data_IF_936728773423
#
_entry.id   IF_936728773423
#
_cell.length_a   1.000
_cell.length_b   1.000
_cell.length_c   1.000
_cell.angle_alpha   90.00
_cell.angle_beta   90.00
_cell.angle_gamma   90.00
#
_symmetry.space_group_name_H-M   'P 1'
#
loop_
_entity.id
_entity.type
_entity.pdbx_description
1 polymer ?
#
# COMPACT_ATOMS: atom_id res chain seq x y z
N UNK A 1 16.55 -1.27 -22.40
CA UNK A 1 15.64 -0.74 -21.99
C UNK A 1 14.27 -0.84 -22.25
N UNK A 2 13.34 -0.18 -21.25
CA UNK A 2 12.04 -0.42 -20.77
C UNK A 2 11.18 -0.02 -22.17
N UNK A 3 10.36 -0.97 -22.34
CA UNK A 3 9.56 -0.72 -23.08
C UNK A 3 8.33 0.25 -22.85
N UNK A 4 7.59 1.13 -23.69
CA UNK A 4 6.04 1.72 -23.39
C UNK A 4 4.99 0.36 -23.05
N UNK A 5 4.39 0.62 -21.78
CA UNK A 5 3.30 0.41 -21.58
C UNK A 5 2.69 0.63 -22.50
N UNK A 6 1.50 0.07 -22.88
CA UNK A 6 0.18 0.28 -23.51
C UNK A 6 -0.91 -0.04 -22.98
N UNK A 7 -1.81 0.58 -22.87
CA UNK A 7 -3.78 -0.22 -22.58
C UNK A 7 -4.47 0.13 -23.97
N UNK A 8 -4.69 -0.41 -24.80
CA UNK A 8 -5.79 -0.16 -25.74
C UNK A 8 -7.36 -0.75 -25.58
N UNK A 9 -8.50 0.32 -25.67
CA UNK A 9 -9.85 -0.17 -25.50
C UNK A 9 -9.60 -1.29 -26.09
N UNK A 10 -10.88 -2.69 -25.95
CA UNK A 10 -11.46 -3.81 -26.78
C UNK A 10 -12.20 -3.17 -27.36
N UNK A 11 -12.85 -3.61 -28.51
CA UNK A 11 -14.03 -3.00 -29.73
C UNK A 11 -14.84 -4.23 -29.82
N UNK A 12 -16.18 -4.29 -29.92
CA UNK A 12 -16.83 -5.00 -30.30
C UNK A 12 -16.24 -5.21 -32.47
N UNK A 13 -17.18 -6.45 -32.26
CA UNK A 13 -17.30 -6.70 -33.62
C UNK A 13 -17.59 -5.42 -35.15
N UNK A 14 -18.34 -4.36 -34.69
CA UNK A 14 -18.99 -3.60 -35.24
C UNK A 14 -17.65 -2.28 -34.95
N UNK A 15 -16.77 -2.24 -34.21
CA UNK A 15 -15.89 -1.57 -33.91
C UNK A 15 -16.24 -0.17 -32.86
N UNK A 16 -17.44 -0.58 -31.96
CA UNK A 16 -17.67 0.44 -30.99
C UNK A 16 -16.90 -0.64 -29.65
N UNK A 17 -16.08 0.50 -29.06
CA UNK A 17 -15.60 -0.02 -27.86
C UNK A 17 -16.63 -1.14 -26.76
N UNK A 18 -15.73 -1.94 -26.19
CA UNK A 18 -16.18 -2.58 -25.31
C UNK A 18 -16.03 -1.76 -23.57
N UNK A 19 -16.75 -1.05 -23.06
CA UNK A 19 -16.50 -0.38 -21.98
C UNK A 19 -15.84 -0.80 -21.12
N UNK A 20 -14.72 -0.43 -20.38
CA UNK A 20 -13.77 -0.71 -19.24
C UNK A 20 -13.14 -1.87 -19.20
N UNK A 21 -13.01 -2.72 -20.65
CA UNK A 21 -11.84 -3.74 -20.94
C UNK A 21 -10.92 -3.14 -21.92
N UNK A 22 -9.94 -3.39 -21.27
CA UNK A 22 -8.69 -3.58 -22.00
C UNK A 22 -7.56 -4.76 -22.53
N UNK A 23 -6.87 -4.61 -24.10
CA UNK A 23 -5.79 -5.47 -23.94
C UNK A 23 -4.63 -4.02 -23.74
N UNK A 24 -3.79 -5.32 -22.43
CA UNK A 24 -2.50 -4.31 -22.01
C UNK A 24 -1.36 -5.21 -22.34
N UNK A 25 -0.28 -4.03 -22.55
CA UNK A 25 1.01 -4.84 -23.05
C UNK A 25 2.18 -3.94 -21.73
N UNK A 26 2.54 -4.78 -20.95
CA UNK A 26 3.30 -4.07 -19.83
C UNK A 26 4.79 -5.21 -20.15
N UNK A 27 6.02 -4.59 -21.13
CA UNK A 27 7.08 -4.63 -21.91
C UNK A 27 8.32 -4.41 -20.69
N UNK A 28 9.13 -4.73 -20.20
CA UNK A 28 10.28 -5.10 -19.23
C UNK A 28 11.47 -5.80 -19.43
N UNK A 29 12.21 -5.48 -18.52
CA UNK A 29 13.17 -6.01 -18.09
C UNK A 29 13.51 -6.19 -16.09
N UNK A 30 13.94 -7.48 -15.88
CA UNK A 30 14.24 -7.25 -14.77
C UNK A 30 15.65 -6.94 -14.29
N UNK A 31 16.16 -7.27 -13.01
CA UNK A 31 17.09 -6.99 -12.69
C UNK A 31 18.49 -7.50 -13.31
N UNK A 32 18.77 -8.34 -13.86
CA UNK A 32 19.54 -9.08 -14.25
C UNK A 32 19.66 -8.96 -15.70
N UNK A 33 18.71 -7.95 -16.66
CA UNK A 33 18.41 -7.87 -18.00
C UNK A 33 17.61 -8.72 -18.99
N UNK A 34 17.11 -9.58 -17.78
CA UNK A 34 16.35 -10.90 -18.85
C UNK A 34 14.56 -9.88 -19.46
N UNK A 35 14.24 -10.17 -20.43
CA UNK A 35 13.02 -10.04 -20.91
C UNK A 35 11.91 -9.87 -20.11
N UNK A 36 10.66 -9.14 -19.65
CA UNK A 36 9.93 -9.50 -18.58
C UNK A 36 8.83 -8.75 -19.47
N UNK A 37 7.59 -9.75 -19.73
CA UNK A 37 6.69 -9.22 -20.72
C UNK A 37 5.15 -9.41 -19.96
N UNK A 38 4.19 -8.70 -19.67
CA UNK A 38 2.76 -9.08 -19.53
C UNK A 38 2.43 -8.93 -20.46
N UNK A 39 1.42 -9.86 -21.50
CA UNK A 39 0.41 -9.32 -22.62
C UNK A 39 -1.07 -10.21 -21.87
N UNK A 40 -2.31 -8.93 -21.51
CA UNK A 40 -3.53 -9.08 -20.51
C UNK A 40 -4.64 -8.54 -21.32
N UNK A 41 -5.46 -9.38 -21.74
CA UNK A 41 -7.18 -8.95 -21.61
C UNK A 41 -7.34 -9.09 -19.86
N UNK A 42 -8.23 -7.34 -19.78
CA UNK A 42 -8.31 -7.01 -18.68
C UNK A 42 -9.91 -6.66 -18.65
N UNK A 43 -10.46 -7.49 -18.28
CA UNK A 43 -12.11 -7.82 -18.14
C UNK A 43 -13.06 -7.49 -16.83
N UNK A 44 -13.52 -5.99 -16.10
CA UNK A 44 -13.52 -5.53 -14.85
C UNK A 44 -14.81 -5.89 -14.66
N UNK A 45 -15.18 -7.58 -13.66
CA UNK A 45 -16.29 -7.54 -13.29
C UNK A 45 -17.37 -7.08 -12.56
N UNK A 46 -17.21 -5.42 -12.16
CA UNK A 46 -17.57 -4.74 -11.23
C UNK A 46 -17.71 -3.34 -12.16
N UNK A 47 -18.48 -2.96 -11.98
CA UNK A 47 -18.29 -1.22 -12.60
C UNK A 47 -17.51 -0.35 -11.39
N UNK A 48 -17.30 0.47 -12.05
CA UNK A 48 -15.81 1.73 -11.95
C UNK A 48 -16.68 2.23 -10.64
N UNK A 49 -16.04 2.13 -9.58
CA UNK A 49 -16.64 2.92 -8.61
C UNK A 49 -15.80 3.82 -7.68
N UNK A 50 -16.17 5.14 -7.34
CA UNK A 50 -15.78 6.04 -6.72
C UNK A 50 -14.95 5.67 -5.59
N UNK A 51 -13.38 5.83 -4.71
CA UNK A 51 -13.06 5.88 -3.75
C UNK A 51 -14.36 6.61 -2.51
N UNK A 52 -14.49 5.90 -1.70
CA UNK A 52 -15.16 6.37 -0.36
C UNK A 52 -16.71 6.19 -0.99
N UNK A 53 -17.00 5.96 -1.86
CA UNK A 53 -18.32 4.89 -2.71
C UNK A 53 -19.04 6.75 -2.57
N UNK A 54 -20.56 6.61 -2.01
CA UNK A 54 -21.45 7.95 -2.58
C UNK A 54 -21.19 9.00 -1.09
N UNK A 55 -20.32 9.07 -0.36
CA UNK A 55 -19.85 9.80 0.77
C UNK A 55 -18.97 10.56 0.80
N UNK A 56 -17.61 10.43 -0.10
CA UNK A 56 -16.63 10.76 -0.84
C UNK A 56 -16.69 10.98 -2.09
N UNK A 57 -17.44 10.18 -2.72
CA UNK A 57 -17.70 10.50 -4.50
C UNK A 57 -16.57 10.44 -4.96
N UNK A 58 -14.96 9.81 -4.85
CA UNK A 58 -13.93 9.95 -5.34
C UNK A 58 -13.31 11.22 -4.66
N UNK A 59 -13.47 11.77 -3.92
CA UNK A 59 -13.13 12.99 -3.25
C UNK A 59 -12.37 13.26 -2.03
N UNK A 60 -11.00 13.02 -1.86
CA UNK A 60 -10.25 12.73 -0.70
C UNK A 60 -9.06 13.65 -0.68
N UNK A 61 -8.18 13.75 0.40
CA UNK A 61 -6.74 13.79 0.71
C UNK A 61 -5.50 13.15 0.54
N UNK A 62 -5.01 13.47 -0.71
CA UNK A 62 -3.72 12.53 -0.85
C UNK A 62 -2.56 13.46 -0.60
N UNK A 63 -1.83 12.68 -0.11
CA UNK A 63 -0.30 13.60 0.11
C UNK A 63 -0.84 15.58 0.75
N UNK A 64 -1.53 15.43 1.56
CA UNK A 64 -2.25 16.60 2.17
C UNK A 64 -3.05 17.10 1.08
N UNK A 65 -3.01 16.93 -0.13
CA UNK A 65 -3.82 17.36 -1.25
C UNK A 65 -5.72 17.20 -1.26
N UNK A 66 -6.06 18.55 -0.70
CA UNK A 66 -7.28 17.95 -0.78
C UNK A 66 -8.40 18.08 -2.14
N UNK A 67 -8.80 17.49 -2.15
CA UNK A 67 -9.97 16.96 -3.65
C UNK A 67 -8.92 16.32 -4.90
N UNK A 68 -8.36 15.48 -4.18
CA UNK A 68 -7.72 14.66 -5.09
C UNK A 68 -9.48 13.36 -5.61
N UNK A 69 -9.08 12.98 -6.88
CA UNK A 69 -10.58 12.44 -7.35
C UNK A 69 -9.34 10.89 -7.56
N UNK A 70 -10.47 10.01 -7.24
CA UNK A 70 -10.03 8.68 -7.42
C UNK A 70 -11.21 7.77 -7.56
N UNK A 71 -11.01 6.59 -8.25
CA UNK A 71 -12.01 6.04 -8.77
C UNK A 71 -11.44 4.46 -9.06
N UNK A 72 -12.15 3.30 -8.82
CA UNK A 72 -11.83 2.57 -8.54
C UNK A 72 -12.33 0.81 -9.89
N UNK A 73 -11.59 0.42 -10.72
CA UNK A 73 -12.11 -1.29 -11.08
C UNK A 73 -11.69 -1.92 -10.57
N UNK A 74 -12.65 -3.12 -10.00
CA UNK A 74 -12.23 -4.05 -9.14
C UNK A 74 -13.25 -5.23 -9.85
N UNK A 75 -13.05 -6.77 -9.23
CA UNK A 75 -13.25 -7.68 -9.62
C UNK A 75 -12.68 -7.95 -11.33
N UNK A 76 -11.33 -7.80 -11.67
CA UNK A 76 -10.86 -8.39 -12.15
C UNK A 76 -10.68 -9.90 -13.13
N UNK A 77 -11.57 -9.96 -14.41
CA UNK A 77 -11.07 -11.03 -15.16
C UNK A 77 -9.53 -10.90 -15.95
N UNK A 78 -8.47 -11.44 -15.63
CA UNK A 78 -7.08 -11.77 -16.15
C UNK A 78 -7.22 -12.70 -17.08
N UNK A 79 -7.06 -12.62 -18.52
CA UNK A 79 -6.48 -13.78 -19.50
C UNK A 79 -5.34 -13.21 -20.18
N UNK A 80 -4.63 -14.11 -20.58
CA UNK A 80 -3.49 -13.90 -21.48
C UNK A 80 -2.40 -14.58 -20.78
N UNK A 81 -1.12 -13.74 -21.21
CA UNK A 81 0.59 -14.22 -21.03
C UNK A 81 1.74 -13.70 -20.02
N UNK A 82 2.31 -14.32 -19.87
CA UNK A 82 3.49 -13.68 -18.82
C UNK A 82 4.69 -14.00 -19.44
N UNK A 83 5.98 -13.46 -19.87
CA UNK A 83 7.25 -13.62 -20.61
C UNK A 83 8.11 -13.23 -19.24
N UNK A 84 9.16 -14.15 -18.99
CA UNK A 84 10.53 -14.13 -18.21
C UNK A 84 11.10 -15.09 -18.95
N UNK A 85 12.37 -14.00 -19.33
CA UNK A 85 13.39 -14.59 -20.16
C UNK A 85 12.93 -14.92 -21.74
N UNK A 86 13.50 -16.33 -21.67
CA UNK A 86 12.79 -17.04 -22.68
C UNK A 86 11.33 -18.10 -22.65
N UNK A 87 11.03 -18.04 -21.36
CA UNK A 87 10.02 -18.55 -20.90
C UNK A 87 8.59 -17.83 -21.08
N UNK A 88 7.17 -18.06 -21.70
CA UNK A 88 6.28 -17.94 -22.17
C UNK A 88 5.63 -18.96 -21.11
N UNK A 89 4.52 -18.39 -20.52
CA UNK A 89 3.23 -19.10 -20.15
C UNK A 89 1.70 -18.06 -19.85
N UNK A 90 1.11 -18.96 -20.74
CA UNK A 90 -0.67 -18.27 -20.67
C UNK A 90 -1.05 -18.08 -18.44
N UNK A 91 -1.61 -17.21 -18.22
CA UNK A 91 -1.96 -17.02 -16.75
C UNK A 91 -3.19 -16.43 -17.06
N UNK A 92 -4.22 -16.57 -16.34
CA UNK A 92 -5.67 -16.23 -15.48
C UNK A 92 -5.79 -15.66 -14.09
N UNK A 93 -6.06 -14.68 -13.90
CA UNK A 93 -6.88 -14.39 -12.67
C UNK A 93 -8.75 -13.87 -12.68
N UNK A 94 -9.19 -13.66 -11.89
CA UNK A 94 -9.91 -13.23 -11.41
C UNK A 94 -10.19 -12.21 -10.08
N UNK A 95 -8.98 -11.66 -9.74
CA UNK A 95 -8.69 -11.24 -8.47
C UNK A 95 -7.46 -9.37 -9.28
N UNK A 96 -8.04 -8.30 -8.68
CA UNK A 96 -7.27 -7.57 -9.74
C UNK A 96 -7.72 -5.87 -9.36
N UNK A 97 -6.94 -5.40 -9.34
CA UNK A 97 -7.56 -3.22 -9.01
C UNK A 97 -6.90 -2.95 -10.22
N UNK A 98 -7.43 -1.83 -10.57
CA UNK A 98 -7.21 -0.44 -11.28
C UNK A 98 -7.49 0.69 -10.41
N UNK A 99 -6.29 1.53 -10.05
CA UNK A 99 -6.52 2.58 -9.41
C UNK A 99 -6.15 3.71 -10.80
N UNK A 100 -7.12 4.82 -10.78
CA UNK A 100 -6.94 5.91 -11.42
C UNK A 100 -7.28 7.00 -10.57
N UNK A 101 -6.24 8.46 -10.46
CA UNK A 101 -6.38 9.11 -9.71
C UNK A 101 -5.98 10.29 -10.45
N UNK A 102 -6.61 10.98 -10.05
CA UNK A 102 -6.47 12.26 -10.57
C UNK A 102 -6.09 13.90 -9.57
N UNK A 103 -4.89 14.22 -9.32
CA UNK A 103 -4.24 15.63 -8.65
C UNK A 103 -5.02 16.81 -9.24
N UNK A 104 -5.48 18.15 -8.18
CA UNK A 104 -5.93 18.92 -8.35
C UNK A 104 -4.56 19.56 -9.10
N UNK A 105 -3.66 19.56 -8.65
CA UNK A 105 -1.94 20.26 -8.59
C UNK A 105 -1.17 18.94 -8.69
N UNK A 106 0.28 19.47 -8.86
CA UNK A 106 1.43 18.65 -9.13
C UNK A 106 1.62 17.76 -7.59
N UNK A 107 1.41 16.36 -7.92
CA UNK A 107 1.52 15.95 -6.57
C UNK A 107 2.35 15.91 -5.41
N UNK A 108 3.21 16.44 -5.88
CA UNK A 108 5.02 16.42 -4.49
C UNK A 108 4.71 18.34 -4.35
N UNK A 109 3.56 18.97 -4.70
CA UNK A 109 3.58 20.40 -4.14
C UNK A 109 3.61 20.66 -2.71
N UNK A 110 2.58 19.76 -2.15
CA UNK A 110 2.87 19.60 -0.42
C UNK A 110 3.82 18.27 0.26
N UNK A 111 4.39 17.64 -0.81
CA UNK A 111 5.53 16.26 -0.16
C UNK A 111 6.78 16.58 -1.03
N UNK A 112 7.29 17.73 -1.29
CA UNK A 112 8.30 17.81 -2.59
C UNK A 112 9.50 16.58 -2.28
N UNK A 113 10.00 16.04 -1.39
CA UNK A 113 10.74 14.96 -1.05
C UNK A 113 9.75 13.32 -1.21
N UNK A 114 8.73 13.77 -0.48
CA UNK A 114 7.75 12.33 -1.14
C UNK A 114 7.85 11.84 0.39
N UNK A 115 8.13 12.49 1.43
CA UNK A 115 8.88 12.14 3.07
C UNK A 115 8.27 12.79 3.52
N UNK A 116 7.55 13.72 3.66
CA UNK A 116 6.69 14.73 4.68
C UNK A 116 5.46 14.25 4.70
N UNK A 117 4.69 13.56 3.75
CA UNK A 117 3.51 12.67 4.36
C UNK A 117 3.64 11.31 3.52
N UNK A 118 3.30 10.42 4.02
CA UNK A 118 3.78 9.10 3.99
C UNK A 118 2.10 8.60 4.39
N UNK A 119 1.79 7.49 3.30
CA UNK A 119 0.62 6.48 3.88
C UNK A 119 0.92 4.89 4.05
N UNK A 120 -0.46 4.28 3.70
CA UNK A 120 -0.07 2.60 4.16
C UNK A 120 -1.45 3.15 2.97
N UNK A 121 -1.49 1.83 2.48
CA UNK A 121 -2.58 1.60 1.37
C UNK A 121 -2.94 -0.04 1.02
N UNK A 122 -4.11 -0.53 1.45
CA UNK A 122 -4.50 -2.37 1.15
C UNK A 122 -5.30 -2.62 0.50
N UNK A 123 -4.99 -3.08 -0.90
CA UNK A 123 -6.05 -3.53 -1.90
C UNK A 123 -6.13 -4.55 -1.40
N UNK A 124 -7.32 -5.32 -1.36
CA UNK A 124 -8.04 -6.69 -0.59
C UNK A 124 -8.78 -6.94 -1.82
N UNK A 125 -9.18 -8.51 -2.47
CA UNK A 125 -9.81 -9.52 -2.94
C UNK A 125 -10.29 -10.67 -1.41
N UNK A 126 -11.63 -9.99 -1.23
CA UNK A 126 -11.82 -11.15 -0.12
C UNK A 126 -12.97 -12.47 -1.05
N UNK A 127 -12.48 -13.74 -0.70
CA UNK A 127 -12.74 -14.76 -1.26
C UNK A 127 -14.68 -14.51 -1.32
N UNK A 128 -15.16 -14.17 -0.70
CA UNK A 128 -16.40 -13.78 -0.60
C UNK A 128 -17.08 -12.92 -2.07
N UNK A 129 -15.72 -12.47 -2.75
CA UNK A 129 -16.25 -11.48 -3.79
C UNK A 129 -16.47 -10.09 -3.68
N UNK A 130 -16.35 -10.16 -2.00
CA UNK A 130 -16.26 -8.31 -1.79
C UNK A 130 -14.77 -7.92 -1.98
N UNK A 131 -14.44 -6.59 -2.52
CA UNK A 131 -12.98 -6.46 -2.44
C UNK A 131 -13.04 -4.88 -1.47
N UNK A 132 -11.72 -4.44 -1.18
CA UNK A 132 -11.54 -3.48 -0.01
C UNK A 132 -10.49 -2.42 -0.68
N UNK A 133 -10.60 -1.15 -0.64
CA UNK A 133 -9.50 -0.08 -0.37
C UNK A 133 -9.69 0.39 1.36
N UNK A 134 -8.52 0.07 1.42
CA UNK A 134 -8.06 0.61 2.72
C UNK A 134 -7.18 1.93 2.90
N UNK A 135 -7.05 2.91 3.08
CA UNK A 135 -6.16 3.97 2.77
C UNK A 135 -6.22 4.88 4.09
N UNK A 136 -4.45 5.06 4.59
CA UNK A 136 -4.09 5.21 5.41
C UNK A 136 -3.30 6.41 5.81
N UNK A 137 -2.92 7.79 6.24
CA UNK A 137 -1.93 8.75 5.69
C UNK A 137 -1.83 9.12 6.76
N UNK A 138 0.15 9.42 7.18
CA UNK A 138 0.32 10.60 7.94
C UNK A 138 1.49 11.46 7.55
N UNK A 139 1.21 12.63 8.38
CA UNK A 139 1.99 13.67 8.37
C UNK A 139 3.15 13.01 9.09
N UNK A 140 4.32 13.12 8.67
CA UNK A 140 5.50 12.99 9.14
C UNK A 140 5.79 13.97 9.86
N UNK A 141 5.74 15.39 9.43
CA UNK A 141 5.98 16.33 10.08
C UNK A 141 5.62 16.47 11.21
N UNK A 142 4.40 16.30 11.59
CA UNK A 142 3.43 16.31 12.79
C UNK A 142 3.84 14.94 13.16
N UNK A 143 4.67 14.33 13.76
CA UNK A 143 5.08 13.64 14.57
C UNK A 143 4.08 11.75 14.46
N UNK A 144 4.26 11.79 12.98
CA UNK A 144 2.92 10.59 12.30
C UNK A 144 1.81 11.10 12.58
N UNK A 145 1.45 11.94 12.68
CA UNK A 145 -0.20 12.56 12.86
C UNK A 145 -1.23 11.61 11.34
N UNK A 146 -2.28 11.15 12.01
CA UNK A 146 -3.23 10.45 10.43
C UNK A 146 -3.98 12.16 10.21
N UNK A 147 -3.75 11.77 8.66
CA UNK A 147 -4.23 12.49 8.20
C UNK A 147 -6.18 12.07 8.47
N UNK A 148 -7.31 13.33 8.68
CA UNK A 148 -8.47 13.24 8.87
C UNK A 148 -9.08 12.05 7.45
N UNK A 149 -8.71 12.13 6.24
CA UNK A 149 -9.66 10.97 4.92
C UNK A 149 -9.41 9.68 5.44
N UNK A 150 -8.89 9.17 5.79
CA UNK A 150 -8.52 7.56 6.32
C UNK A 150 -9.82 6.64 6.38
N UNK A 151 -9.87 5.83 6.14
CA UNK A 151 -11.04 4.47 5.60
C UNK A 151 -10.91 3.63 5.03
N UNK A 152 -11.81 2.70 5.00
CA UNK A 152 -12.17 1.54 4.13
C UNK A 152 -13.26 1.64 2.82
N UNK A 153 -13.19 1.78 2.03
CA UNK A 153 -14.33 1.82 1.19
C UNK A 153 -14.28 0.04 0.20
N UNK A 154 -15.80 -0.38 0.65
CA UNK A 154 -16.05 -1.90 0.00
C UNK A 154 -16.65 -1.58 -1.34
N UNK A 155 -16.21 -2.56 -2.17
CA UNK A 155 -16.84 -2.87 -3.37
C UNK A 155 -17.67 -3.98 -3.16
N UNK A 156 -19.05 -4.07 -3.18
CA UNK A 156 -19.80 -5.55 -3.40
C UNK A 156 -19.95 -6.02 -4.68
N UNK A 157 -20.18 -7.22 -4.47
CA UNK A 157 -20.51 -8.03 -5.82
C UNK A 157 -22.22 -7.84 -6.13
N UNK A 158 -22.07 -7.18 -7.56
CA UNK A 158 -23.48 -6.73 -8.08
C UNK A 158 -23.42 -5.26 -7.51
N UNK A 159 -23.09 -4.87 -6.58
CA UNK A 159 -23.39 -3.52 -6.32
C UNK A 159 -24.91 -3.92 -5.60
N UNK A 160 -24.72 -4.68 -4.43
CA UNK A 160 -25.77 -4.63 -3.67
C UNK A 160 -24.79 -5.89 -2.69
N UNK A 161 -25.20 -5.21 -1.29
CA UNK A 161 -25.52 -3.83 -0.77
C UNK A 161 -24.70 -3.10 -1.83
N UNK A 162 -25.12 -0.96 -1.94
CA UNK A 162 -24.20 -0.39 -1.96
C UNK A 162 -23.01 -0.60 -1.10
N UNK A 163 -21.98 0.38 -2.09
CA UNK A 163 -20.31 0.50 -1.91
C UNK A 163 -20.76 1.16 -0.45
N UNK A 164 -19.80 1.08 0.78
CA UNK A 164 -19.30 1.35 2.03
C UNK A 164 -18.65 2.23 2.18
N UNK A 165 -18.56 3.30 3.24
CA UNK A 165 -17.42 3.68 3.31
C UNK A 165 -17.10 4.11 4.64
N UNK A 166 -16.10 3.49 5.54
CA UNK A 166 -15.74 4.03 7.14
C UNK A 166 -14.81 4.36 7.60
N UNK A 167 -14.94 4.73 8.86
CA UNK A 167 -13.90 5.70 9.31
C UNK A 167 -13.16 5.29 10.39
N UNK A 168 -13.74 4.30 10.96
CA UNK A 168 -13.57 3.61 12.36
C UNK A 168 -12.36 2.68 12.42
N UNK A 169 -11.22 2.88 11.62
CA UNK A 169 -9.97 2.34 11.38
C UNK A 169 -8.90 2.19 12.42
N UNK A 170 -9.00 0.89 13.29
CA UNK A 170 -7.62 0.73 13.90
C UNK A 170 -6.43 -0.04 12.65
N UNK A 171 -5.25 0.22 13.22
CA UNK A 171 -3.84 -0.34 12.78
C UNK A 171 -3.15 -1.33 13.49
N UNK A 172 -2.78 -2.22 14.01
CA UNK A 172 -1.78 -2.40 14.55
C UNK A 172 -0.54 -3.19 14.16
N UNK A 173 0.26 -2.59 14.17
CA UNK A 173 1.88 -3.36 13.26
C UNK A 173 2.24 -4.67 14.21
N UNK A 174 2.57 -5.36 13.50
CA UNK A 174 2.87 -6.67 14.50
C UNK A 174 4.18 -6.86 13.93
N UNK A 175 4.67 -6.38 13.00
CA UNK A 175 6.01 -6.75 12.50
C UNK A 175 6.75 -5.36 11.53
N UNK A 176 7.91 -5.26 11.23
CA UNK A 176 8.53 -4.62 10.54
C UNK A 176 9.45 -5.24 9.41
N UNK A 177 9.70 -4.65 8.62
CA UNK A 177 10.59 -5.21 7.25
C UNK A 177 12.30 -4.03 7.32
N UNK A 178 12.99 -4.25 6.89
CA UNK A 178 14.11 -3.40 6.97
C UNK A 178 14.14 -3.18 5.62
N UNK A 179 14.50 -1.87 4.69
CA UNK A 179 14.44 -1.29 3.65
C UNK A 179 15.36 -1.77 2.85
N UNK A 180 15.68 -2.45 2.32
CA UNK A 180 17.44 -3.29 1.54
C UNK A 180 17.59 -1.73 0.75
N UNK A 181 19.22 -1.93 1.43
CA UNK A 181 20.18 -0.55 0.73
C UNK A 181 19.82 -1.21 -0.96
N UNK A 182 19.57 -1.60 -2.36
CA UNK A 182 19.64 -2.22 -3.07
C UNK A 182 18.67 -1.35 -4.04
N UNK A 183 17.42 -0.71 -3.77
CA UNK A 183 17.10 0.26 -4.40
C UNK A 183 17.48 1.38 -4.44
N UNK A 184 17.07 1.37 -5.35
CA UNK A 184 17.45 3.38 -5.65
C UNK A 184 16.34 4.16 -5.97
N UNK A 185 16.68 4.58 -4.81
CA UNK A 185 15.33 5.62 -4.53
C UNK A 185 15.98 7.27 -5.22
N UNK A 186 15.52 7.98 -5.90
CA UNK A 186 15.83 9.48 -6.85
C UNK A 186 16.37 10.39 -5.46
N UNK A 187 15.48 10.38 -4.38
CA UNK A 187 15.85 11.53 -3.01
C UNK A 187 16.23 10.39 -2.17
N UNK A 188 17.80 10.85 -1.65
CA UNK A 188 18.31 10.34 -0.72
C UNK A 188 17.39 9.71 0.59
N UNK A 189 18.29 8.82 1.05
CA UNK A 189 17.22 8.30 2.45
C UNK A 189 17.85 8.96 3.44
N UNK A 190 16.91 9.42 4.23
CA UNK A 190 17.72 10.43 5.43
C UNK A 190 18.59 9.77 6.60
N UNK A 191 18.39 8.04 6.27
CA UNK A 191 18.66 7.23 7.48
C UNK A 191 19.17 5.62 6.69
N UNK A 192 20.60 5.37 6.99
CA UNK A 192 20.46 4.20 6.09
C UNK A 192 19.66 2.85 7.06
N UNK A 193 19.43 3.04 8.23
CA UNK A 193 18.31 2.27 8.80
C UNK A 193 16.82 2.84 9.09
N UNK A 194 16.16 2.04 7.80
CA UNK A 194 14.69 2.41 7.55
C UNK A 194 13.74 0.96 7.96
N UNK A 195 12.68 0.97 8.23
CA UNK A 195 11.70 0.01 8.44
C UNK A 195 10.49 0.44 7.89
N UNK A 196 10.07 -0.61 7.44
CA UNK A 196 8.45 -0.11 7.33
C UNK A 196 7.65 -1.02 7.69
N UNK A 197 6.14 -1.27 7.50
CA UNK A 197 5.16 -1.81 7.88
C UNK A 197 5.29 -3.43 7.18
N UNK A 198 5.51 -4.58 8.12
CA UNK A 198 5.52 -5.93 7.30
C UNK A 198 3.96 -6.21 7.90
N UNK A 199 3.66 -7.43 8.96
CA UNK A 199 3.02 -7.89 9.14
C UNK A 199 1.63 -6.65 9.97
N UNK A 200 0.60 -6.75 9.58
CA UNK A 200 -0.42 -5.61 10.28
C UNK A 200 -1.68 -6.58 10.91
N UNK A 201 -2.14 -6.05 11.85
CA UNK A 201 -3.45 -6.13 11.61
C UNK A 201 -4.60 -5.21 11.57
N UNK A 202 -5.28 -4.86 10.60
CA UNK A 202 -6.66 -4.05 10.29
C UNK A 202 -8.10 -4.05 10.77
N UNK A 203 -8.55 -3.53 11.92
CA UNK A 203 -9.78 -3.55 12.62
C UNK A 203 -10.55 -2.44 11.93
N UNK A 204 -11.78 -2.65 11.97
CA UNK A 204 -12.85 -1.83 11.90
C UNK A 204 -14.25 -2.50 12.47
N UNK A 205 -14.79 -1.93 13.58
CA UNK A 205 -15.52 -2.08 13.86
C UNK A 205 -16.71 -2.13 13.73
N UNK A 206 -17.52 -1.43 12.58
CA UNK A 206 -18.80 -1.04 12.14
C UNK A 206 -18.62 -1.82 10.72
N UNK A 207 -17.73 -2.48 10.39
CA UNK A 207 -17.66 -3.83 9.48
C UNK A 207 -17.74 -5.15 10.38
N UNK A 208 -17.57 -5.13 11.71
CA UNK A 208 -17.16 -6.87 12.21
C UNK A 208 -15.63 -7.36 11.49
N UNK A 209 -15.11 -6.43 11.22
CA UNK A 209 -13.64 -6.82 10.76
C UNK A 209 -12.64 -7.08 11.33
N UNK A 210 -11.44 -8.06 11.56
CA UNK A 210 -10.24 -8.03 11.98
C UNK A 210 -9.40 -8.55 10.33
N UNK A 211 -9.07 -8.01 10.05
CA UNK A 211 -7.85 -8.65 9.00
C UNK A 211 -6.11 -8.59 9.01
N UNK A 212 -5.71 -9.89 8.97
CA UNK A 212 -4.39 -10.05 8.96
C UNK A 212 -3.40 -9.66 7.62
N UNK A 213 -2.72 -8.88 7.63
CA UNK A 213 -2.26 -8.47 6.14
C UNK A 213 -0.81 -9.12 6.37
N UNK A 214 -0.10 -9.94 5.24
CA UNK A 214 1.14 -9.98 5.37
C UNK A 214 1.72 -10.29 3.81
N UNK A 215 2.85 -9.77 3.81
CA UNK A 215 3.40 -9.89 2.23
C UNK A 215 3.39 -11.32 2.08
N UNK A 216 3.41 -11.70 1.10
CA UNK A 216 3.77 -13.03 0.10
C UNK A 216 5.24 -12.82 -0.02
N UNK A 217 5.99 -12.04 -0.24
CA UNK A 217 7.43 -11.85 -0.69
C UNK A 217 8.41 -11.48 0.79
N UNK A 218 9.53 -11.64 0.85
CA UNK A 218 10.07 -11.46 2.44
C UNK A 218 10.62 -10.22 2.57
N UNK A 219 10.44 -9.20 1.36
CA UNK A 219 11.07 -8.15 1.47
C UNK A 219 10.19 -7.09 -0.07
N UNK A 220 9.45 -6.59 0.31
CA UNK A 220 8.22 -6.06 -1.11
C UNK A 220 8.81 -4.58 -1.73
N UNK A 221 10.24 -5.04 -1.87
CA UNK A 221 10.57 -3.06 -2.39
C UNK A 221 10.91 -3.06 -3.58
N UNK A 222 10.27 -1.89 -4.00
CA UNK A 222 10.36 -1.15 -5.85
C UNK A 222 10.53 -0.18 -5.60
N UNK A 223 11.69 -0.17 -7.01
CA UNK A 223 12.59 0.95 -7.49
C UNK A 223 12.12 2.19 -7.97
N UNK A 224 11.56 2.75 -6.72
CA UNK A 224 10.60 4.30 -6.73
C UNK A 224 11.48 5.10 -6.43
N UNK A 225 10.70 6.45 -6.25
CA UNK A 225 11.45 7.63 -5.90
C UNK A 225 12.43 7.87 -4.12
N UNK A 226 11.21 6.85 -3.53
CA UNK A 226 11.51 7.25 -2.19
C UNK A 226 11.18 5.74 -1.83
N UNK A 227 12.03 5.54 -0.39
CA UNK A 227 11.24 4.14 0.11
C UNK A 227 9.81 3.54 -0.06
N UNK A 228 9.53 2.89 -0.55
CA UNK A 228 8.27 1.93 -0.69
C UNK A 228 8.43 0.61 -0.88
N UNK A 229 7.17 0.10 -0.40
CA UNK A 229 7.06 -1.48 -0.92
C UNK A 229 5.61 -1.56 -0.82
N UNK A 230 6.07 -2.40 -2.30
CA UNK A 230 4.65 -2.48 -2.83
C UNK A 230 4.61 -4.03 -3.24
N UNK A 231 3.79 -5.08 -2.70
CA UNK A 231 3.59 -6.62 -2.96
C UNK A 231 2.62 -6.77 -3.02
N UNK A 232 2.50 -8.16 -3.52
CA UNK A 232 1.49 -9.09 -3.00
C UNK A 232 1.55 -9.42 -1.92
N UNK A 233 0.01 -9.45 -1.46
CA UNK A 233 -0.43 -9.53 0.16
C UNK A 233 -1.13 -11.28 0.15
N UNK A 234 -1.57 -11.27 1.43
CA UNK A 234 -2.34 -12.64 1.95
C UNK A 234 -3.08 -11.41 2.89
N UNK A 235 -4.49 -12.14 3.06
CA UNK A 235 -5.05 -11.34 4.30
C UNK A 235 -6.36 -12.58 4.62
N UNK A 236 -6.37 -12.49 6.07
CA UNK A 236 -7.03 -13.29 6.85
C UNK A 236 -7.83 -13.03 8.49
N UNK A 237 -8.59 -13.64 8.47
CA UNK A 237 -9.26 -13.47 9.58
C UNK A 237 -10.82 -13.36 9.56
N UNK A 238 -11.34 -12.44 10.06
CA UNK A 238 -12.87 -12.10 9.87
C UNK A 238 -13.12 -10.75 9.16
N UNK A 239 -14.47 -10.57 8.15
CA UNK A 239 -15.55 -9.54 7.77
C UNK A 239 -16.98 -10.21 8.09
N UNK A 240 -17.15 -9.16 8.44
CA UNK A 240 -18.93 -9.22 8.83
C UNK A 240 -18.82 -10.24 9.65
N UNK A 241 -17.99 -10.20 10.68
CA UNK A 241 -18.51 -11.73 11.81
C UNK A 241 -17.90 -12.91 11.32
N UNK A 242 -17.62 -12.94 10.00
CA UNK A 242 -17.56 -14.67 9.56
C UNK A 242 -15.86 -14.33 9.12
N UNK A 243 -15.23 -15.82 9.43
CA UNK A 243 -14.22 -16.68 8.85
C UNK A 243 -13.85 -15.97 7.30
N UNK A 244 -12.76 -15.31 7.15
CA UNK A 244 -12.61 -15.10 5.91
C UNK A 244 -10.77 -14.84 5.06
N UNK A 245 -10.66 -15.15 4.16
CA UNK A 245 -9.39 -15.01 3.84
C UNK A 245 -9.77 -14.32 2.23
N UNK A 246 -8.38 -13.55 2.07
CA UNK A 246 -7.96 -13.24 0.34
C UNK A 246 -6.57 -12.78 0.01
N UNK A 247 -6.65 -12.15 -1.05
CA UNK A 247 -5.17 -11.96 -1.66
C UNK A 247 -5.27 -10.55 -2.31
N UNK A 248 -4.10 -9.78 -2.06
CA UNK A 248 -3.83 -8.39 -3.20
C UNK A 248 -2.72 -8.07 -2.98
N UNK A 249 -2.98 -6.59 -2.74
CA UNK A 249 -1.75 -5.70 -2.45
C UNK A 249 -1.42 -4.88 -1.38
N UNK A 250 -0.57 -4.62 -0.56
CA UNK A 250 -0.25 -4.14 0.04
C UNK A 250 0.83 -2.92 -0.16
N UNK A 251 1.05 -1.63 -0.17
CA UNK A 251 1.72 -0.45 -0.44
C UNK A 251 1.98 0.32 0.93
N UNK A 252 2.80 0.63 1.05
CA UNK A 252 3.47 2.02 1.94
C UNK A 252 4.59 2.28 1.33
N UNK A 253 4.82 4.13 2.19
CA UNK A 253 5.96 4.67 2.23
C UNK A 253 6.36 5.15 3.43
N UNK A 254 5.80 4.66 4.54
CA UNK A 254 5.84 4.72 5.65
C UNK A 254 6.90 3.90 6.07
N UNK A 255 8.81 5.26 6.21
CA UNK A 255 9.86 4.55 6.44
C UNK A 255 10.01 5.05 7.33
N UNK A 256 10.12 4.25 8.44
CA UNK A 256 10.53 4.45 9.90
C UNK A 256 11.76 4.56 10.17
N UNK A 257 12.47 5.94 11.00
CA UNK A 257 14.20 5.78 11.03
C UNK A 257 14.33 6.88 11.79
N UNK A 258 13.28 7.79 12.48
CA UNK A 258 13.68 8.63 13.43
C UNK A 258 13.94 7.86 14.64
N UNK A 259 14.64 8.18 15.60
CA UNK A 259 15.15 7.08 17.27
C UNK A 259 13.61 6.77 17.77
N UNK A 260 12.61 7.70 18.00
CA UNK A 260 11.60 7.50 18.73
C UNK A 260 10.99 6.56 17.96
N UNK A 261 10.70 6.44 16.72
CA UNK A 261 10.49 5.49 15.83
C UNK A 261 10.57 3.78 16.01
N UNK A 262 12.34 4.30 15.60
CA UNK A 262 13.26 3.38 15.79
C UNK A 262 12.66 2.23 16.99
N UNK A 263 12.97 3.04 18.33
CA UNK A 263 12.17 2.48 19.78
C UNK A 263 10.92 1.85 19.48
N UNK A 264 9.90 2.41 18.98
CA UNK A 264 8.58 1.37 18.37
C UNK A 264 8.99 0.44 17.74
N UNK A 265 9.71 0.20 16.72
CA UNK A 265 10.00 -0.54 16.08
C UNK A 265 10.45 -1.65 17.12
N UNK A 266 11.78 -1.62 17.49
CA UNK A 266 12.26 -2.41 18.39
C UNK A 266 11.06 -3.04 19.53
N UNK A 267 10.51 -1.55 20.19
CA UNK A 267 9.38 -2.45 21.46
C UNK A 267 8.12 -3.31 20.83
N UNK A 268 7.75 -3.52 19.45
CA UNK A 268 6.82 -4.02 18.86
C UNK A 268 7.23 -5.39 18.11
N UNK A 269 8.27 -5.44 17.44
CA UNK A 269 9.29 -6.15 17.16
C UNK A 269 9.52 -7.13 18.54
N UNK A 270 9.54 -6.62 19.79
CA UNK A 270 10.15 -7.42 21.01
C UNK A 270 9.09 -8.45 21.62
N UNK A 271 7.30 -7.27 21.60
CA UNK A 271 6.59 -8.17 22.30
C UNK A 271 5.89 -9.12 21.13
N UNK A 272 6.22 -9.12 19.41
CA UNK A 272 5.89 -10.56 18.85
C UNK A 272 6.62 -11.23 18.34
N UNK A 273 7.75 -11.33 18.82
CA UNK A 273 8.75 -12.40 18.72
C UNK A 273 8.56 -13.81 19.65
N UNK A 274 8.38 -14.75 19.06
CA UNK A 274 8.32 -15.95 20.01
C UNK A 274 9.50 -15.99 20.76
N UNK A 275 9.39 -16.86 22.06
CA UNK A 275 10.11 -17.03 23.06
C UNK A 275 11.57 -17.50 22.38
N UNK A 276 11.23 -18.41 21.49
CA UNK A 276 12.27 -19.21 21.03
C UNK A 276 13.65 -17.81 20.25
N UNK A 277 13.03 -17.31 19.42
CA UNK A 277 13.66 -16.25 19.12
C UNK A 277 14.93 -14.99 19.73
N UNK A 278 14.91 -15.43 21.27
CA UNK A 278 15.50 -14.94 22.03
C UNK A 278 16.88 -15.80 22.72
N UNK A 279 17.56 -15.25 22.93
CA UNK A 279 18.85 -16.44 23.43
C UNK A 279 18.75 -16.77 24.81
N UNK A 280 18.78 -17.60 25.29
CA UNK A 280 18.36 -18.17 26.81
C UNK A 280 18.92 -17.40 27.55
N UNK A 281 20.16 -17.11 27.32
CA UNK A 281 21.12 -16.51 27.88
C UNK A 281 21.35 -14.73 27.83
N UNK A 282 20.27 -14.11 26.75
CA UNK A 282 20.21 -13.09 26.79
C UNK A 282 18.89 -11.99 27.90
N UNK A 283 18.11 -11.32 27.38
CA UNK A 283 17.00 -10.56 27.33
C UNK A 283 15.99 -11.18 26.82
N UNK A 284 14.84 -11.72 28.10
CA UNK A 284 13.38 -12.06 27.47
C UNK A 284 12.99 -10.69 26.75
N UNK A 285 11.84 -11.20 25.92
CA UNK A 285 10.73 -10.15 25.32
C UNK A 285 10.07 -8.68 26.52
N UNK A 286 9.68 -9.52 27.63
CA UNK A 286 9.71 -8.30 28.70
C UNK A 286 10.52 -7.73 29.44
N UNK A 287 11.82 -8.08 29.60
CA UNK A 287 12.93 -7.43 29.89
C UNK A 287 13.78 -6.21 28.65
N UNK A 288 13.90 -6.63 27.40
CA UNK A 288 13.97 -5.93 26.31
C UNK A 288 12.74 -4.61 26.52
N UNK A 289 11.63 -4.86 26.64
CA UNK A 289 10.56 -3.88 26.96
C UNK A 289 10.78 -3.49 27.89
N UNK A 290 11.38 -3.43 29.12
CA UNK A 290 11.72 -2.41 30.26
C UNK A 290 12.98 -1.52 30.07
N UNK A 291 13.90 -2.24 29.00
CA UNK A 291 14.67 -1.19 28.91
C UNK A 291 14.61 -0.19 27.63
N UNK A 292 13.65 -0.59 26.44
CA UNK A 292 13.06 0.63 25.86
C UNK A 292 12.03 1.45 26.53
N UNK A 293 11.80 1.10 26.74
CA UNK A 293 10.46 2.29 28.26
C UNK A 293 11.20 3.03 28.28
N UNK A 294 12.60 2.50 29.32
CA UNK A 294 13.78 3.56 29.76
C UNK A 294 14.24 4.66 28.90
N UNK A 295 14.51 4.12 27.98
CA UNK A 295 15.12 4.83 26.66
C UNK A 295 14.48 5.40 25.89
N UNK A 296 13.15 5.51 26.15
CA UNK A 296 11.71 6.22 25.89
C UNK A 296 11.90 7.49 26.62
N UNK A 297 12.47 7.94 27.35
CA UNK A 297 12.45 8.95 28.02
C UNK A 297 13.41 9.92 27.83
N UNK A 298 14.55 9.28 26.91
CA UNK A 298 15.40 10.11 26.82
C UNK A 298 15.59 10.17 24.91
N UNK A 299 14.57 9.97 24.51
CA UNK A 299 14.31 10.36 23.11
C UNK A 299 13.15 11.35 22.73
N UNK A 300 13.62 12.37 21.78
CA UNK A 300 12.75 13.62 21.92
C UNK A 300 12.10 13.31 20.78
N UNK A 301 10.24 13.23 20.81
CA UNK A 301 9.66 13.14 19.43
C UNK A 301 9.45 13.98 18.78
N UNK A 302 9.84 14.98 19.46
CA UNK A 302 9.62 16.32 18.56
C UNK A 302 10.34 16.05 16.79
N UNK A 303 9.70 16.45 15.99
CA UNK A 303 9.92 15.71 14.73
C UNK A 303 10.75 17.38 14.46
N UNK A 304 12.64 16.67 13.89
CA UNK A 304 12.95 17.04 13.07
C UNK A 304 12.20 18.00 12.34
N UNK A 305 12.12 19.40 12.79
CA UNK A 305 11.66 20.43 11.64
C UNK A 305 12.58 20.27 10.52
N UNK A 306 12.07 19.61 9.62
CA UNK A 306 12.81 19.48 8.37
C UNK A 306 12.30 21.11 8.01
N UNK A 307 13.07 21.59 7.93
CA UNK A 307 13.03 23.31 7.95
C UNK A 307 12.25 23.49 6.98
N UNK A 308 11.26 24.22 7.00
CA UNK A 308 10.28 24.85 5.79
C UNK A 308 11.41 25.27 4.95
N UNK A 309 11.24 24.17 3.59
CA UNK A 309 11.65 24.10 2.66
C UNK A 309 11.22 25.85 2.28
N UNK A 310 11.90 26.91 2.05
CA UNK A 310 11.32 27.89 1.98
C UNK A 310 11.44 28.21 0.33
N UNK A 311 9.81 28.75 0.14
CA UNK A 311 9.52 28.74 -0.80
C UNK A 311 10.66 29.17 -2.24
N UNK A 312 11.53 29.42 -2.39
CA UNK A 312 12.44 29.70 -3.43
C UNK A 312 13.33 29.14 -4.29
N UNK A 313 13.03 27.73 -4.22
CA UNK A 313 13.43 26.38 -5.32
C UNK A 313 12.44 25.50 -5.47
N UNK A 314 11.89 25.62 -6.99
CA UNK A 314 11.51 24.85 -7.52
C UNK A 314 10.78 25.46 -8.83
N UNK A 315 11.30 26.46 -9.59
CA UNK A 315 10.58 26.45 -10.96
C UNK A 315 11.40 25.69 -11.98
N UNK A 316 10.93 24.77 -12.77
CA UNK A 316 11.98 24.24 -13.41
C UNK A 316 10.56 23.39 -14.22
#
# INVERSE_FOLDING_TARGET
MYGNATWNHTTFNNGSYIPFVYQVHLPGVDKQGRNFLIDLKIDPMKYPSPYGGNILNGRFTFYDQPNTLSWFETGLELNGTVTWGDITEPVVGNTGHIDRQYFPLYAGIFSPTGRQVSHIWYQVNLANGVDLSIWIQYRRYEANKIVPTIGITTYEPNGNPINQFVTDINITFLSFIKYPNTSSTFFPPPSQNRWLPGITVIQCPSLNMILTSTYSTKVPAVDLPVEYFEGPSYFAGTFRGESIDGTGIQESTLALYRDWELLNVLQISAQNLSPESFNPAGPNAEQLVQVINVLNNYVNPNPLLEKSFSSSVICM
#
